data_IF_589820654685
#
_entry.id   IF_589820654685
#
_cell.length_a   1.000
_cell.length_b   1.000
_cell.length_c   1.000
_cell.angle_alpha   90.00
_cell.angle_beta   90.00
_cell.angle_gamma   90.00
#
_symmetry.space_group_name_H-M   'P 1'
#
loop_
_entity.id
_entity.type
_entity.pdbx_description
1 polymer ?
#
# COMPACT_ATOMS: atom_id res chain seq x y z
N UNK A 1 1.37 12.10 9.11
CA UNK A 1 2.13 11.43 8.10
C UNK A 1 1.39 12.21 7.24
N UNK A 2 0.06 13.02 6.85
CA UNK A 2 -0.36 13.72 6.48
C UNK A 2 0.76 15.09 5.41
N UNK A 3 1.70 15.55 6.17
CA UNK A 3 2.20 16.66 6.06
C UNK A 3 3.79 15.91 5.20
N UNK A 4 3.49 15.48 5.93
CA UNK A 4 4.78 14.20 5.55
C UNK A 4 4.34 13.93 3.96
N UNK A 5 3.19 13.61 3.67
CA UNK A 5 2.75 12.66 2.40
C UNK A 5 2.56 13.98 1.16
N UNK A 6 2.02 15.31 1.97
CA UNK A 6 2.06 16.29 0.90
C UNK A 6 3.15 17.12 0.58
N UNK A 7 4.08 17.73 1.30
CA UNK A 7 5.48 18.45 1.84
C UNK A 7 6.56 17.89 1.38
N UNK A 8 6.87 16.37 1.49
CA UNK A 8 7.89 15.36 1.63
C UNK A 8 8.69 15.73 3.35
N UNK A 9 9.31 14.54 3.82
CA UNK A 9 10.25 15.39 4.54
C UNK A 9 11.33 16.09 4.66
N UNK A 10 11.74 16.64 3.37
CA UNK A 10 12.61 17.99 4.07
C UNK A 10 11.47 19.11 4.04
N UNK A 11 10.22 19.38 3.03
CA UNK A 11 9.34 20.09 3.58
C UNK A 11 8.64 20.54 4.88
N UNK A 12 8.78 19.10 5.36
CA UNK A 12 8.35 18.95 6.51
C UNK A 12 8.52 19.84 7.54
N UNK A 13 8.41 21.00 8.52
CA UNK A 13 9.20 21.53 9.93
C UNK A 13 8.40 20.84 11.01
N UNK A 14 9.20 20.77 12.34
CA UNK A 14 8.94 20.32 13.47
C UNK A 14 7.81 21.26 13.82
N UNK A 15 7.88 22.64 13.72
CA UNK A 15 6.66 23.97 14.00
C UNK A 15 5.61 23.90 13.05
N UNK A 16 5.49 23.42 11.82
CA UNK A 16 4.21 22.44 11.18
C UNK A 16 3.92 21.45 11.96
N UNK A 17 4.13 20.21 11.95
CA UNK A 17 3.82 19.53 13.32
C UNK A 17 3.44 19.88 14.40
N UNK A 18 4.02 20.09 15.24
CA UNK A 18 3.25 20.86 16.43
C UNK A 18 2.20 21.74 16.42
N UNK A 19 1.76 22.73 15.36
CA UNK A 19 0.98 23.33 14.79
C UNK A 19 -0.25 22.37 14.36
N UNK A 20 0.10 21.34 13.64
CA UNK A 20 -1.43 20.10 12.94
C UNK A 20 -1.61 19.57 14.40
N UNK A 21 -0.92 18.95 15.35
CA UNK A 21 -0.67 18.18 16.30
C UNK A 21 -1.13 19.09 17.73
N UNK A 22 -2.35 20.49 17.00
CA UNK A 22 -2.57 21.46 18.29
C UNK A 22 -1.70 21.94 19.45
N UNK A 23 -0.27 21.37 19.01
CA UNK A 23 0.64 22.17 20.29
C UNK A 23 1.08 23.20 20.11
N UNK A 24 1.73 24.18 20.88
CA UNK A 24 2.40 25.46 20.23
C UNK A 24 3.78 25.28 19.54
N UNK A 25 3.41 25.95 18.06
CA UNK A 25 4.44 25.85 17.20
C UNK A 25 5.99 25.96 17.79
N UNK A 26 7.06 25.38 17.90
CA UNK A 26 8.17 25.73 18.26
C UNK A 26 8.74 25.71 19.67
N UNK A 27 7.68 25.76 20.64
CA UNK A 27 7.62 25.61 21.98
C UNK A 27 8.20 24.24 22.12
N UNK A 28 8.50 23.21 21.29
CA UNK A 28 9.20 21.71 21.30
C UNK A 28 8.33 20.67 22.18
N UNK A 29 7.04 20.70 22.36
CA UNK A 29 6.21 19.92 23.22
C UNK A 29 6.43 18.39 22.16
N UNK A 30 6.75 18.37 20.74
CA UNK A 30 6.87 17.38 20.02
C UNK A 30 8.34 16.52 20.84
N UNK A 31 9.29 17.25 21.68
CA UNK A 31 10.54 16.49 21.51
C UNK A 31 10.06 15.99 22.83
N UNK A 32 8.79 15.58 23.43
CA UNK A 32 8.60 15.07 24.68
C UNK A 32 8.76 13.74 24.35
N UNK A 33 8.21 13.33 23.38
CA UNK A 33 7.78 12.05 22.53
C UNK A 33 8.37 11.31 21.57
N UNK A 34 9.11 12.89 20.87
CA UNK A 34 10.19 11.86 20.11
C UNK A 34 11.05 12.96 19.76
N UNK A 35 12.46 12.72 19.72
CA UNK A 35 13.70 13.19 20.37
C UNK A 35 14.06 13.96 18.94
N UNK A 36 13.55 13.24 17.55
CA UNK A 36 13.67 13.99 16.26
C UNK A 36 12.83 13.83 15.22
N UNK A 37 13.08 14.93 14.24
CA UNK A 37 11.72 14.96 13.03
C UNK A 37 11.68 13.13 12.18
N UNK A 38 12.32 12.57 12.21
CA UNK A 38 12.70 11.26 11.82
C UNK A 38 11.96 10.40 12.78
N UNK A 39 12.12 10.42 14.01
CA UNK A 39 11.65 9.37 14.85
C UNK A 39 9.75 9.67 14.79
N UNK A 40 9.18 10.91 14.85
CA UNK A 40 8.02 10.93 14.55
C UNK A 40 7.87 10.10 12.79
N UNK A 41 8.12 10.58 11.93
CA UNK A 41 8.19 10.17 10.74
C UNK A 41 8.19 8.58 10.66
N UNK A 42 9.35 7.47 11.46
CA UNK A 42 9.42 6.48 11.65
C UNK A 42 8.31 5.68 11.81
N UNK A 43 7.77 6.36 13.51
CA UNK A 43 6.81 5.62 14.22
C UNK A 43 5.16 6.02 13.38
N UNK A 44 5.43 6.81 12.89
CA UNK A 44 4.01 6.89 11.73
C UNK A 44 3.93 5.65 10.70
N UNK A 45 4.85 5.20 10.28
CA UNK A 45 5.10 4.54 9.01
C UNK A 45 4.87 3.06 10.21
N UNK A 46 5.58 2.93 11.09
CA UNK A 46 5.55 1.47 11.61
C UNK A 46 3.94 1.36 11.91
N UNK A 47 3.34 2.84 12.34
CA UNK A 47 1.78 2.54 12.98
C UNK A 47 1.24 1.79 11.33
N UNK A 48 1.40 2.49 10.67
CA UNK A 48 0.57 2.26 9.37
C UNK A 48 0.80 0.57 8.84
N UNK A 49 1.97 0.09 8.94
CA UNK A 49 2.60 -1.52 8.66
C UNK A 49 1.50 -2.49 9.70
N UNK A 50 2.04 -1.64 10.95
CA UNK A 50 0.94 -2.86 12.08
C UNK A 50 -0.32 -2.94 11.44
N UNK A 51 -1.22 -1.63 11.45
CA UNK A 51 -2.24 -1.53 10.35
C UNK A 51 -2.83 -2.98 9.36
N UNK A 52 -2.33 -2.60 8.54
CA UNK A 52 -2.01 -3.39 7.17
C UNK A 52 -1.54 -4.92 7.34
N UNK A 53 -0.98 -5.39 8.62
CA UNK A 53 -1.00 -6.04 8.53
C UNK A 53 -2.27 -7.18 9.66
N UNK A 54 -2.59 -6.68 10.13
CA UNK A 54 -3.80 -6.78 10.97
C UNK A 54 -5.24 -6.92 9.90
N UNK A 55 -4.96 -6.01 9.18
CA UNK A 55 -6.07 -5.94 7.99
C UNK A 55 -5.57 -7.70 7.33
N UNK A 56 -4.80 -8.00 6.48
CA UNK A 56 -4.43 -8.93 6.29
C UNK A 56 -4.47 -10.29 6.54
N UNK A 57 -4.07 -10.57 7.98
CA UNK A 57 -4.81 -11.37 8.97
C UNK A 57 -6.37 -11.47 8.47
N UNK A 58 -7.39 -10.52 8.27
CA UNK A 58 -8.88 -10.95 8.20
C UNK A 58 -8.85 -11.11 6.70
N UNK A 59 -8.28 -10.86 5.78
CA UNK A 59 -8.20 -11.32 4.11
C UNK A 59 -8.34 -12.93 4.58
N UNK A 60 -6.86 -13.05 4.95
CA UNK A 60 -6.51 -14.64 5.04
C UNK A 60 -7.96 -15.32 5.75
N UNK A 61 -9.08 -14.90 6.18
CA UNK A 61 -10.21 -15.86 7.08
C UNK A 61 -10.96 -15.93 6.44
N UNK A 62 -10.85 -14.90 5.08
CA UNK A 62 -12.07 -14.72 3.97
C UNK A 62 -11.99 -15.42 2.42
N UNK A 63 -10.45 -16.31 2.55
CA UNK A 63 -9.68 -16.66 1.12
C UNK A 63 -10.74 -17.57 0.73
N UNK A 64 -11.75 -18.70 1.52
CA UNK A 64 -12.03 -19.61 0.90
C UNK A 64 -13.86 -19.88 0.71
N UNK A 65 -13.92 -18.90 -0.55
CA UNK A 65 -15.36 -18.94 -1.06
C UNK A 65 -15.83 -20.28 -1.98
N UNK A 66 -14.81 -21.50 -2.62
CA UNK A 66 -15.08 -22.24 -3.61
C UNK A 66 -15.56 -21.96 -5.16
N UNK A 67 -14.99 -20.53 -5.39
CA UNK A 67 -15.62 -19.54 -6.70
C UNK A 67 -14.67 -18.71 -6.93
N UNK A 68 -13.07 -19.43 -7.67
CA UNK A 68 -12.23 -18.72 -7.78
C UNK A 68 -12.20 -17.40 -8.29
N UNK A 69 -13.30 -16.49 -9.23
CA UNK A 69 -13.72 -14.89 -9.52
C UNK A 69 -14.03 -14.54 -8.42
N UNK A 70 -15.38 -14.96 -7.83
CA UNK A 70 -15.54 -14.71 -6.48
C UNK A 70 -14.37 -14.14 -5.62
N UNK A 71 -13.53 -15.30 -5.22
CA UNK A 71 -12.11 -14.73 -4.30
C UNK A 71 -10.97 -13.74 -4.86
N UNK A 72 -11.09 -13.67 -6.35
CA UNK A 72 -10.55 -12.85 -7.13
C UNK A 72 -10.98 -11.31 -6.85
N UNK A 73 -12.35 -11.09 -7.12
CA UNK A 73 -13.15 -9.79 -7.25
C UNK A 73 -13.16 -9.50 -5.07
N UNK A 74 -13.50 -10.20 -4.31
CA UNK A 74 -12.86 -10.13 -2.93
C UNK A 74 -11.75 -9.23 -2.87
N UNK A 75 -10.60 -9.82 -3.09
CA UNK A 75 -9.39 -9.54 -3.32
C UNK A 75 -9.05 -8.17 -3.62
N UNK A 76 -9.25 -8.12 -5.21
CA UNK A 76 -8.77 -7.17 -5.62
C UNK A 76 -9.73 -5.77 -4.99
N UNK A 77 -10.61 -5.66 -4.32
CA UNK A 77 -11.72 -4.60 -4.07
C UNK A 77 -10.87 -4.58 -2.57
N UNK A 78 -10.76 -5.33 -1.94
CA UNK A 78 -10.03 -5.09 -0.47
C UNK A 78 -9.03 -4.68 -1.12
N UNK A 79 -7.76 -4.88 -2.00
CA UNK A 79 -6.42 -4.62 -1.74
C UNK A 79 -6.57 -3.05 -2.68
N UNK A 80 -7.35 -2.34 -3.03
CA UNK A 80 -8.11 -1.52 -3.79
C UNK A 80 -8.41 -0.24 -2.39
N UNK A 81 -9.03 -0.55 -1.60
CA UNK A 81 -9.49 0.04 -0.39
C UNK A 81 -8.43 0.36 0.69
N UNK A 82 -7.77 -1.08 0.69
CA UNK A 82 -6.55 -0.66 1.54
C UNK A 82 -5.55 0.35 1.20
N UNK A 83 -5.46 0.31 -0.23
CA UNK A 83 -5.02 1.23 -0.86
C UNK A 83 -4.86 2.68 -1.24
N UNK A 84 -6.32 3.11 -1.00
CA UNK A 84 -7.06 4.17 -0.65
C UNK A 84 -7.34 4.64 0.93
N UNK A 85 -6.92 3.59 2.01
CA UNK A 85 -7.22 3.70 3.07
C UNK A 85 -5.49 4.70 3.64
N UNK A 86 -4.52 4.14 2.71
CA UNK A 86 -2.96 4.56 2.74
C UNK A 86 -2.51 5.28 2.36
N UNK A 87 -3.42 6.41 1.39
CA UNK A 87 -2.69 7.82 0.29
C UNK A 87 -1.35 8.17 0.48
N UNK A 88 -1.52 8.46 2.37
CA UNK A 88 -0.70 9.56 2.73
C UNK A 88 0.57 8.38 2.53
N UNK A 89 0.43 7.32 3.23
CA UNK A 89 1.52 6.43 3.17
C UNK A 89 2.54 6.50 1.84
N UNK A 90 1.47 6.01 1.14
CA UNK A 90 1.74 5.89 -0.35
C UNK A 90 2.49 6.74 -1.06
N UNK A 91 1.95 7.85 -0.96
CA UNK A 91 3.38 8.95 -1.27
C UNK A 91 4.33 9.61 -0.18
N UNK A 92 4.57 9.48 0.70
CA UNK A 92 5.63 9.26 1.36
C UNK A 92 6.72 8.73 0.91
N UNK A 93 6.43 6.88 0.74
CA UNK A 93 6.59 5.72 0.18
C UNK A 93 7.82 7.09 -1.60
N UNK A 94 6.85 6.85 -2.15
CA UNK A 94 6.98 7.42 -3.43
C UNK A 94 7.96 8.79 -3.13
N UNK A 95 7.86 9.54 -2.46
CA UNK A 95 8.16 10.97 -2.84
C UNK A 95 10.08 10.87 -1.83
N UNK A 96 10.01 9.73 -0.82
CA UNK A 96 11.03 9.17 -0.05
C UNK A 96 12.37 8.43 -0.98
N UNK A 97 11.74 6.96 -1.38
CA UNK A 97 12.54 6.31 -1.76
C UNK A 97 13.79 6.80 -2.79
N UNK A 98 13.61 7.72 -3.28
CA UNK A 98 14.55 8.43 -4.26
C UNK A 98 15.82 9.23 -3.52
N UNK A 99 14.88 9.84 -2.34
CA UNK A 99 15.79 11.02 -2.06
C UNK A 99 16.06 10.72 -0.74
N UNK A 100 15.71 10.08 -0.19
CA UNK A 100 15.95 9.61 1.39
C UNK A 100 15.91 7.70 2.04
N UNK A 101 15.96 7.19 0.56
CA UNK A 101 15.80 5.65 0.73
C UNK A 101 15.65 4.96 2.09
N UNK A 102 16.89 5.27 2.90
CA UNK A 102 16.88 4.60 4.85
C UNK A 102 15.41 5.05 5.63
N UNK A 103 14.96 6.12 4.81
CA UNK A 103 13.39 6.53 5.92
C UNK A 103 12.24 5.70 5.41
N UNK A 104 12.47 4.97 4.40
CA UNK A 104 11.65 4.12 3.68
C UNK A 104 11.26 2.23 3.53
N UNK A 105 12.83 1.88 3.59
CA UNK A 105 13.54 1.18 3.02
C UNK A 105 12.64 -0.21 3.42
N UNK A 106 12.72 -0.32 5.12
CA UNK A 106 11.80 -1.08 5.71
C UNK A 106 10.57 -1.22 5.72
N UNK A 107 10.13 -0.07 4.97
CA UNK A 107 8.08 -0.17 4.50
C UNK A 107 8.34 -0.50 3.54
N UNK A 108 9.29 -0.13 2.45
CA UNK A 108 9.28 -0.78 1.13
C UNK A 108 9.59 -2.07 1.24
N UNK A 109 10.31 -2.67 1.59
CA UNK A 109 10.50 -4.00 1.93
C UNK A 109 9.27 -4.93 2.42
N UNK A 110 8.74 -4.28 3.32
CA UNK A 110 7.33 -5.41 4.02
C UNK A 110 6.25 -4.99 3.20
N UNK A 111 5.97 -4.01 2.64
CA UNK A 111 4.82 -3.86 1.56
C UNK A 111 5.21 -5.03 0.26
N UNK A 112 6.23 -4.55 -0.12
CA UNK A 112 6.61 -5.63 -1.70
C UNK A 112 6.66 -6.57 -1.39
N UNK A 113 7.43 -6.91 -0.69
CA UNK A 113 8.02 -8.23 -0.20
C UNK A 113 6.62 -9.49 -0.03
N UNK A 114 6.17 -9.25 1.30
CA UNK A 114 5.66 -9.72 1.98
C UNK A 114 4.12 -9.59 1.16
N UNK A 115 3.74 -8.59 0.57
CA UNK A 115 2.02 -8.61 -0.18
C UNK A 115 2.88 -9.99 -1.14
N UNK A 116 3.40 -9.69 -1.90
CA UNK A 116 3.66 -10.50 -3.44
C UNK A 116 3.85 -11.61 -3.15
N UNK A 117 5.12 -12.00 -2.16
CA UNK A 117 5.31 -13.63 -1.88
C UNK A 117 3.61 -14.42 -1.43
N UNK A 118 3.02 -13.34 -0.63
CA UNK A 118 1.75 -14.23 -0.37
C UNK A 118 1.00 -14.11 -1.09
N UNK A 119 0.63 -13.84 -1.83
CA UNK A 119 -0.53 -13.49 -2.64
C UNK A 119 0.26 -14.27 -4.26
N UNK A 120 1.37 -14.52 -4.55
CA UNK A 120 1.99 -15.64 -5.19
C UNK A 120 1.87 -17.17 -4.32
N UNK A 121 1.75 -16.98 -3.03
CA UNK A 121 1.62 -18.22 -2.70
C UNK A 121 0.53 -18.70 -2.69
N UNK A 122 -0.20 -17.70 -2.68
CA UNK A 122 -1.87 -18.30 -2.97
C UNK A 122 -2.61 -18.57 -4.11
N UNK A 123 -2.03 -18.10 -5.45
CA UNK A 123 -2.22 -18.41 -6.52
C UNK A 123 -1.37 -19.79 -7.36
N UNK A 124 -0.27 -19.96 -6.38
CA UNK A 124 0.23 -21.34 -6.55
C UNK A 124 -0.50 -22.54 -5.85
N UNK A 125 -1.14 -22.03 -4.65
CA UNK A 125 -1.91 -23.31 -3.68
C UNK A 125 -3.36 -23.23 -4.23
N UNK A 126 -4.04 -22.24 -5.55
CA UNK A 126 -5.36 -22.37 -6.32
C UNK A 126 -4.63 -23.25 -6.92
N UNK A 127 -3.98 -22.96 -8.08
CA UNK A 127 -3.86 -23.34 -9.57
C UNK A 127 -2.48 -24.22 -10.29
N UNK A 128 -1.96 -24.82 -8.96
CA UNK A 128 -0.57 -26.10 -8.60
C UNK A 128 0.51 -25.44 -9.37
N UNK A 129 0.84 -23.86 -9.44
CA UNK A 129 1.21 -23.31 -10.76
C UNK A 129 2.65 -23.59 -9.98
N UNK A 130 4.16 -23.36 -10.91
CA UNK A 130 5.23 -23.46 -10.87
C UNK A 130 5.67 -22.23 -10.03
N UNK A 131 6.67 -22.03 -9.72
CA UNK A 131 6.58 -20.95 -8.39
C UNK A 131 7.23 -19.64 -9.53
N UNK A 132 7.77 -19.76 -10.11
CA UNK A 132 8.30 -18.41 -10.88
C UNK A 132 7.03 -17.91 -11.73
N UNK A 133 5.95 -18.93 -12.33
CA UNK A 133 4.89 -18.18 -12.68
C UNK A 133 3.71 -17.23 -12.01
N UNK A 134 3.81 -18.26 -10.43
CA UNK A 134 2.71 -17.50 -9.73
C UNK A 134 3.77 -16.19 -9.45
N UNK A 135 4.66 -16.35 -9.17
CA UNK A 135 5.59 -14.90 -8.37
C UNK A 135 5.35 -13.64 -9.89
N UNK A 136 5.85 -14.56 -11.20
CA UNK A 136 4.97 -13.55 -12.35
C UNK A 136 3.99 -12.68 -12.20
N UNK A 137 2.81 -13.71 -12.12
CA UNK A 137 1.46 -13.10 -12.05
C UNK A 137 0.93 -12.23 -10.80
N UNK A 138 1.57 -12.77 -9.93
CA UNK A 138 1.33 -11.87 -8.67
C UNK A 138 2.09 -10.55 -8.93
N UNK A 139 3.34 -10.25 -9.44
CA UNK A 139 3.80 -9.13 -9.87
C UNK A 139 2.94 -8.24 -10.94
N UNK A 140 2.27 -8.46 -12.05
CA UNK A 140 1.32 -8.22 -12.84
C UNK A 140 0.25 -7.69 -12.54
N UNK A 141 -0.36 -8.61 -11.29
CA UNK A 141 -1.59 -8.97 -10.97
C UNK A 141 -1.87 -7.77 -9.92
N UNK A 142 -1.15 -8.04 -9.12
CA UNK A 142 -1.04 -6.57 -7.96
C UNK A 142 0.16 -5.34 -8.00
N UNK A 143 0.75 -5.69 -9.08
CA UNK A 143 1.57 -3.90 -9.85
C UNK A 143 0.85 -3.45 -10.64
N UNK A 144 -0.71 -3.89 -11.52
CA UNK A 144 -1.69 -3.01 -12.16
C UNK A 144 -2.95 -2.41 -11.22
N UNK A 145 -3.12 -3.19 -9.98
CA UNK A 145 -3.68 -2.57 -8.76
C UNK A 145 -3.18 -1.25 -8.29
N UNK A 146 -1.84 -1.69 -7.82
CA UNK A 146 -0.81 -0.58 -7.37
C UNK A 146 -1.14 0.60 -8.00
N UNK A 147 -0.77 0.96 -9.22
CA UNK A 147 -0.35 1.43 -10.64
C UNK A 147 -1.46 2.38 -10.85
N UNK A 148 -3.08 1.81 -10.49
CA UNK A 148 -4.26 2.38 -10.59
C UNK A 148 -4.25 3.12 -9.50
N UNK A 149 -3.79 3.08 -8.73
CA UNK A 149 -4.17 4.01 -7.08
C UNK A 149 -2.87 4.90 -7.32
N UNK A 150 -1.81 4.79 -7.59
CA UNK A 150 -0.41 5.43 -7.68
C UNK A 150 -0.99 6.84 -8.91
N UNK A 151 -1.58 6.52 -9.83
CA UNK A 151 -1.74 7.64 -11.02
C UNK A 151 -2.85 8.68 -10.14
N UNK A 152 -3.42 8.11 -9.14
CA UNK A 152 -4.84 8.86 -8.82
C UNK A 152 -4.11 9.58 -7.72
N UNK A 153 -3.56 9.00 -6.75
CA UNK A 153 -2.92 9.54 -5.26
C UNK A 153 -1.22 10.28 -5.45
N UNK A 154 -0.92 10.25 -6.21
CA UNK A 154 0.72 10.43 -6.89
C UNK A 154 0.41 11.65 -8.10
N UNK A 155 0.16 11.14 -9.16
CA UNK A 155 -0.10 11.87 -10.38
C UNK A 155 -1.32 12.32 -10.67
N UNK A 156 -2.18 12.50 -9.24
CA UNK A 156 -3.29 13.50 -9.27
C UNK A 156 -4.27 13.49 -10.27
N UNK A 157 -3.43 12.17 -11.14
CA UNK A 157 -4.81 11.24 -12.57
C UNK A 157 -6.16 10.77 -12.27
N UNK A 158 -7.15 11.67 -12.07
CA UNK A 158 -8.27 11.31 -11.02
C UNK A 158 -9.41 10.75 -12.37
N UNK A 159 -8.72 10.59 -13.97
CA UNK A 159 -9.44 9.71 -14.89
C UNK A 159 -8.17 9.15 -15.92
N UNK A 160 -8.33 7.96 -15.88
CA UNK A 160 -7.62 7.21 -17.35
C UNK A 160 -9.04 6.86 -18.51
N UNK A 161 -10.37 7.02 -17.52
CA UNK A 161 -11.93 6.89 -18.10
C UNK A 161 -12.57 5.41 -17.45
N UNK A 162 -11.59 4.62 -16.27
CA UNK A 162 -12.40 3.38 -15.95
C UNK A 162 -12.46 3.39 -14.54
N UNK A 163 -13.89 3.21 -14.52
CA UNK A 163 -14.26 3.22 -13.10
C UNK A 163 -13.67 1.56 -12.04
N UNK A 164 -13.72 2.01 -10.96
CA UNK A 164 -13.49 0.95 -10.45
C UNK A 164 -14.16 -0.71 -10.56
N UNK A 165 -15.19 -0.66 -10.75
CA UNK A 165 -15.64 -1.58 -11.11
C UNK A 165 -15.06 -2.11 -12.27
N UNK A 166 -14.99 -1.57 -13.27
CA UNK A 166 -14.86 -1.97 -14.75
C UNK A 166 -14.08 -2.55 -14.47
N UNK A 167 -12.29 -1.41 -13.97
CA UNK A 167 -11.48 -2.35 -13.58
C UNK A 167 -11.13 -3.40 -12.65
N UNK A 168 -12.14 -3.73 -11.58
CA UNK A 168 -12.15 -4.80 -11.23
C UNK A 168 -12.43 -6.12 -11.82
N UNK A 169 -13.44 -5.94 -12.37
CA UNK A 169 -13.96 -6.72 -13.43
C UNK A 169 -13.33 -7.55 -14.44
N UNK A 170 -12.43 -6.61 -15.47
CA UNK A 170 -11.33 -6.89 -16.32
C UNK A 170 -10.42 -7.40 -15.53
N UNK A 171 -9.66 -7.05 -14.63
CA UNK A 171 -8.52 -7.62 -13.40
C UNK A 171 -9.13 -9.22 -13.48
N UNK A 172 -10.06 -9.31 -12.60
CA UNK A 172 -10.52 -10.30 -12.65
C UNK A 172 -10.62 -11.42 -13.74
N UNK A 173 -10.85 -10.87 -14.94
CA UNK A 173 -11.09 -11.77 -16.02
C UNK A 173 -9.92 -12.04 -16.69
N UNK A 174 -8.53 -10.91 -16.71
CA UNK A 174 -7.38 -11.58 -17.22
C UNK A 174 -6.75 -12.30 -15.66
N UNK A 175 -7.03 -12.16 -14.90
CA UNK A 175 -6.42 -12.89 -13.42
C UNK A 175 -6.78 -14.51 -13.76
N UNK A 176 -8.14 -14.57 -13.75
CA UNK A 176 -8.21 -15.83 -14.23
C UNK A 176 -8.63 -16.25 -15.06
N UNK A 177 -7.95 -15.91 -16.36
CA UNK A 177 -7.75 -16.50 -17.85
C UNK A 177 -6.27 -17.07 -17.75
N UNK A 178 -5.47 -16.35 -16.86
CA UNK A 178 -4.06 -16.98 -16.86
C UNK A 178 -3.80 -18.06 -15.78
N UNK A 179 -4.93 -17.98 -14.39
CA UNK A 179 -5.08 -19.61 -13.98
C UNK A 179 -5.64 -20.47 -14.53
N UNK A 180 -6.51 -20.67 -15.67
CA UNK A 180 -6.99 -21.37 -16.48
C UNK A 180 -6.23 -22.23 -17.32
N UNK A 181 -5.00 -21.42 -17.76
CA UNK A 181 -3.75 -22.24 -18.42
C UNK A 181 -2.65 -22.77 -18.06
#
# INVERSE_FOLDING_TARGET
MRLFGENGYRGTSVAQIEKAAGLTPGAGGLYHHFRTKEAVLRAGIERHLARLDALRDIRRLLGDLGDLRAELTVSARYILAELDGEEELLRILVSEARSRPELVEVAVEQLVSTTYTEFAAWLRDRAELPAGRATAMAAVGLGSLLSSRMLRSVLGVTSVGVDDETFVATWVEMMHAMLAE
#
